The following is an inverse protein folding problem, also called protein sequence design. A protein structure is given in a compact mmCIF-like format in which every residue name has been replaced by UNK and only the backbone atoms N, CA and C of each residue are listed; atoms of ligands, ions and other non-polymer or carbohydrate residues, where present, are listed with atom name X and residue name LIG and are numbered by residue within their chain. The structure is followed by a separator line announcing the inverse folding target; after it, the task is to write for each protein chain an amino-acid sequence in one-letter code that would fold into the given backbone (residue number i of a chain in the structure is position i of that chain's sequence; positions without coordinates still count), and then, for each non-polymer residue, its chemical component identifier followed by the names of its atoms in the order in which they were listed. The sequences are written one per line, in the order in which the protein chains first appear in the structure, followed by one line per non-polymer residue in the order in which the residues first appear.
data_IF_145311017166
#
_entry.id   IF_145311017166
#
_cell.length_a   1.000
_cell.length_b   1.000
_cell.length_c   1.000
_cell.angle_alpha   90.00
_cell.angle_beta   90.00
_cell.angle_gamma   90.00
#
_symmetry.space_group_name_H-M   'P 1'
#
loop_
_entity.id
_entity.type
_entity.pdbx_description
1 polymer ?
#
# COMPACT_ATOMS: atom_id res chain seq x y z
N UNK A 1 25.05 -20.79 -5.95
CA UNK A 1 24.12 -21.15 -4.28
C UNK A 1 22.90 -21.28 -4.85
N UNK A 2 21.44 -21.85 -4.17
CA UNK A 2 20.51 -21.64 -4.50
C UNK A 2 19.37 -20.70 -3.67
N UNK A 3 18.12 -20.00 -4.44
CA UNK A 3 17.60 -18.71 -4.02
C UNK A 3 15.85 -19.85 -3.68
N UNK A 4 15.02 -19.47 -2.49
CA UNK A 4 14.41 -20.04 -2.44
C UNK A 4 13.09 -19.16 -2.07
N UNK A 5 12.05 -18.38 -2.98
CA UNK A 5 10.94 -17.54 -2.34
C UNK A 5 9.93 -18.12 -1.31
N UNK A 6 9.20 -17.20 -0.50
CA UNK A 6 7.69 -18.08 0.12
C UNK A 6 6.59 -16.94 0.06
N UNK A 7 6.12 -17.55 0.08
CA UNK A 7 4.87 -17.03 0.39
C UNK A 7 4.08 -15.85 -0.81
N UNK A 8 4.22 -14.89 -0.70
CA UNK A 8 3.43 -14.01 -1.45
C UNK A 8 4.18 -13.33 -2.77
N UNK A 9 6.02 -13.71 -2.18
CA UNK A 9 7.24 -13.53 -2.83
C UNK A 9 7.02 -13.99 -4.52
N UNK A 10 6.32 -15.34 -4.35
CA UNK A 10 5.83 -16.35 -5.31
C UNK A 10 5.17 -15.67 -6.66
N UNK A 11 4.67 -13.98 -6.05
CA UNK A 11 3.35 -13.88 -7.26
C UNK A 11 4.44 -13.11 -8.19
N UNK A 12 5.49 -12.72 -7.74
CA UNK A 12 6.45 -12.01 -8.81
C UNK A 12 7.02 -12.81 -9.99
N UNK A 13 7.11 -14.15 -9.53
CA UNK A 13 7.79 -15.20 -10.33
C UNK A 13 6.88 -16.11 -11.50
N UNK A 14 7.97 -16.25 -12.64
CA UNK A 14 6.81 -17.58 -13.28
C UNK A 14 5.96 -18.09 -12.43
N UNK A 15 4.79 -18.61 -13.04
CA UNK A 15 3.71 -19.72 -12.49
C UNK A 15 4.97 -21.00 -12.29
N UNK A 16 5.67 -21.33 -13.23
CA UNK A 16 6.16 -22.53 -13.33
C UNK A 16 7.87 -22.60 -12.25
N UNK A 17 7.95 -21.63 -11.83
CA UNK A 17 9.32 -21.30 -10.52
C UNK A 17 8.94 -21.20 -9.60
N UNK A 18 7.22 -21.37 -9.27
CA UNK A 18 6.52 -20.62 -7.57
C UNK A 18 6.54 -21.79 -6.67
N UNK A 19 7.05 -21.71 -5.82
CA UNK A 19 7.23 -22.67 -4.71
C UNK A 19 8.82 -23.17 -4.52
N UNK A 20 9.11 -23.45 -5.81
CA UNK A 20 10.65 -24.07 -6.30
C UNK A 20 12.05 -23.21 -5.74
N UNK A 21 13.08 -24.14 -5.22
CA UNK A 21 14.28 -23.85 -5.76
C UNK A 21 14.79 -23.72 -6.37
N UNK A 22 15.36 -22.18 -6.65
CA UNK A 22 15.82 -21.52 -8.00
C UNK A 22 17.77 -21.53 -7.88
N UNK A 23 18.67 -22.16 -9.09
CA UNK A 23 19.96 -22.08 -8.85
C UNK A 23 20.13 -20.65 -9.54
N UNK A 24 21.32 -19.75 -8.61
CA UNK A 24 21.87 -18.43 -9.15
C UNK A 24 22.95 -18.81 -9.29
N UNK A 25 23.92 -18.31 -10.57
CA UNK A 25 25.43 -18.45 -10.40
C UNK A 25 25.24 -16.96 -10.54
N UNK A 26 26.24 -16.68 -9.46
CA UNK A 26 26.88 -15.34 -9.26
C UNK A 26 28.54 -15.34 -10.28
N UNK A 27 28.77 -14.58 -11.26
CA UNK A 27 29.92 -14.39 -11.93
C UNK A 27 30.52 -13.05 -10.84
N UNK A 28 30.35 -12.03 -9.89
CA UNK A 28 30.80 -11.51 -9.26
C UNK A 28 30.22 -11.29 -8.02
N UNK A 29 30.54 -10.53 -7.36
CA UNK A 29 29.95 -9.87 -5.84
C UNK A 29 28.62 -9.33 -6.22
N UNK A 30 27.82 -9.51 -5.52
CA UNK A 30 26.64 -9.08 -5.28
C UNK A 30 25.76 -8.81 -4.14
N UNK A 31 25.41 -7.62 -4.17
CA UNK A 31 23.71 -7.45 -3.25
C UNK A 31 22.95 -8.58 -2.88
N UNK A 32 22.60 -9.23 -1.64
CA UNK A 32 21.29 -10.29 -1.62
C UNK A 32 19.99 -9.52 -2.54
N UNK A 33 19.77 -8.27 -2.00
CA UNK A 33 18.72 -7.34 -2.57
C UNK A 33 18.83 -7.36 -4.08
N UNK A 34 20.19 -7.41 -4.96
CA UNK A 34 20.41 -7.40 -6.31
C UNK A 34 19.97 -8.81 -6.90
N UNK A 35 20.52 -9.56 -6.19
CA UNK A 35 20.27 -11.21 -6.10
C UNK A 35 18.78 -11.52 -6.40
N UNK A 36 17.83 -10.72 -5.15
CA UNK A 36 16.34 -11.53 -5.35
C UNK A 36 15.84 -10.00 -6.40
N UNK A 37 16.22 -8.62 -6.30
CA UNK A 37 15.16 -8.19 -7.44
C UNK A 37 15.01 -8.54 -9.70
N UNK A 38 16.71 -9.43 -9.23
CA UNK A 38 17.08 -9.65 -10.29
C UNK A 38 15.83 -11.12 -11.01
N UNK A 39 15.73 -12.03 -9.83
CA UNK A 39 14.39 -12.24 -10.25
C UNK A 39 12.84 -12.06 -10.03
N UNK A 40 12.51 -10.43 -9.89
CA UNK A 40 11.56 -9.65 -9.96
C UNK A 40 11.11 -9.35 -8.73
N UNK A 41 11.45 -9.85 -7.73
CA UNK A 41 10.66 -9.96 -6.55
C UNK A 41 11.32 -7.99 -6.32
N UNK A 42 10.61 -7.00 -6.15
CA UNK A 42 10.73 -5.92 -5.08
C UNK A 42 11.10 -6.06 -4.04
N UNK A 43 12.68 -5.05 -3.52
CA UNK A 43 12.98 -5.23 -2.24
C UNK A 43 11.81 -5.11 -0.91
N UNK A 44 10.86 -3.89 -1.48
CA UNK A 44 10.07 -3.53 -0.69
C UNK A 44 8.78 -4.45 0.34
N UNK A 45 8.54 -5.87 -0.64
CA UNK A 45 7.81 -6.89 -0.54
C UNK A 45 8.46 -7.82 0.17
N UNK A 46 9.85 -7.66 0.48
CA UNK A 46 10.82 -8.62 1.22
C UNK A 46 10.91 -7.95 2.67
N UNK A 47 10.76 -8.86 3.82
CA UNK A 47 10.63 -8.83 4.58
C UNK A 47 11.61 -9.77 5.87
N UNK A 48 11.89 -10.98 5.66
CA UNK A 48 12.90 -11.67 5.85
C UNK A 48 14.23 -12.25 5.09
N UNK A 49 15.35 -12.19 5.68
CA UNK A 49 15.92 -12.86 4.61
C UNK A 49 16.87 -14.04 5.47
N UNK A 50 17.23 -15.20 5.31
CA UNK A 50 18.03 -16.18 5.64
C UNK A 50 18.90 -16.43 4.48
N UNK A 51 20.44 -16.35 5.29
CA UNK A 51 21.24 -17.20 4.42
C UNK A 51 21.92 -18.56 5.50
N UNK A 52 22.04 -19.71 4.45
CA UNK A 52 22.24 -20.62 5.28
C UNK A 52 21.55 -21.23 6.72
N UNK A 53 20.26 -20.58 6.98
CA UNK A 53 19.55 -20.83 8.21
C UNK A 53 19.82 -19.90 8.94
N UNK A 54 20.78 -18.48 9.23
CA UNK A 54 20.77 -17.52 9.99
C UNK A 54 19.75 -16.69 9.03
N UNK A 55 19.55 -15.32 9.96
CA UNK A 55 18.59 -14.07 9.49
C UNK A 55 20.23 -13.63 8.98
N UNK A 56 19.86 -13.17 8.10
CA UNK A 56 20.44 -12.06 7.34
C UNK A 56 20.43 -10.48 6.98
N UNK A 57 20.91 -9.39 6.69
CA UNK A 57 20.23 -8.06 6.40
C UNK A 57 20.11 -8.53 4.57
N UNK A 58 19.12 -7.99 4.21
CA UNK A 58 19.42 -7.34 3.16
C UNK A 58 19.77 -6.75 1.85
N UNK A 59 21.13 -5.93 3.00
CA UNK A 59 22.33 -4.84 2.24
C UNK A 59 23.25 -5.80 2.33
N UNK A 60 22.81 -7.47 2.85
CA UNK A 60 24.19 -8.35 3.03
C UNK A 60 25.33 -8.35 1.10
N UNK A 61 26.48 -9.39 1.73
CA UNK A 61 27.11 -9.06 0.51
C UNK A 61 27.36 -10.84 -0.16
N UNK A 62 27.34 -11.43 -1.03
CA UNK A 62 26.99 -12.55 -1.50
C UNK A 62 28.57 -12.29 -2.65
N UNK A 63 29.28 -13.38 -1.61
CA UNK A 63 30.48 -13.96 -3.01
C UNK A 63 30.61 -15.20 -3.89
N UNK A 64 31.04 -14.80 -5.29
CA UNK A 64 31.57 -15.49 -6.10
C UNK A 64 31.70 -16.87 -5.79
N UNK A 65 31.22 -17.96 -6.09
CA UNK A 65 30.89 -19.41 -6.28
C UNK A 65 30.58 -19.92 -4.66
N UNK A 66 29.91 -19.29 -4.32
CA UNK A 66 29.36 -19.03 -2.69
C UNK A 66 28.36 -20.55 -3.03
N UNK A 67 28.00 -21.51 -2.59
CA UNK A 67 27.50 -22.50 -2.41
C UNK A 67 25.58 -21.66 -1.67
N UNK A 68 25.68 -20.86 -1.18
CA UNK A 68 24.53 -20.44 -0.32
C UNK A 68 23.38 -20.87 -0.81
N UNK A 69 22.35 -20.96 0.59
CA UNK A 69 21.15 -21.09 0.55
C UNK A 69 20.03 -19.92 1.04
N UNK A 70 19.82 -19.13 0.14
CA UNK A 70 18.87 -17.88 0.14
C UNK A 70 17.56 -18.08 0.52
N UNK A 71 16.83 -17.77 1.31
CA UNK A 71 15.30 -18.21 1.52
C UNK A 71 14.83 -16.75 2.17
N UNK A 72 14.04 -16.65 1.55
CA UNK A 72 13.37 -14.84 1.60
C UNK A 72 11.90 -14.71 1.50
N UNK A 73 11.64 -14.02 2.33
CA UNK A 73 10.08 -14.53 3.08
C UNK A 73 9.30 -12.62 2.28
N UNK A 74 8.20 -12.68 2.82
CA UNK A 74 7.47 -11.33 2.48
C UNK A 74 7.49 -10.88 3.85
N UNK A 75 7.52 -9.18 4.25
CA UNK A 75 7.48 -8.54 5.41
C UNK A 75 5.70 -9.48 5.92
N UNK A 76 5.90 -9.33 7.40
CA UNK A 76 4.92 -9.67 7.98
C UNK A 76 4.10 -8.26 8.69
N UNK A 77 2.22 -8.44 9.00
CA UNK A 77 1.88 -7.43 9.20
C UNK A 77 2.86 -6.30 10.76
N UNK A 78 3.27 -7.39 11.15
CA UNK A 78 4.15 -6.94 12.65
C UNK A 78 5.27 -6.62 12.12
N UNK A 79 6.03 -6.78 11.15
CA UNK A 79 7.10 -6.31 11.00
C UNK A 79 7.18 -4.51 9.80
N UNK A 80 5.95 -4.17 9.36
CA UNK A 80 5.80 -3.34 8.34
C UNK A 80 4.85 -2.40 9.57
N UNK A 81 4.32 -2.88 10.67
CA UNK A 81 4.06 -1.79 11.58
C UNK A 81 4.84 -1.28 12.29
N UNK A 82 6.36 -2.20 12.78
CA UNK A 82 7.30 -1.58 13.85
C UNK A 82 8.32 -0.50 12.45
N UNK A 83 8.28 -0.85 11.27
CA UNK A 83 8.75 -0.05 10.07
C UNK A 83 8.08 1.28 9.47
N UNK A 84 7.33 1.37 10.68
CA UNK A 84 6.26 2.51 10.20
C UNK A 84 6.15 3.74 11.18
N UNK A 85 6.87 4.93 10.73
CA UNK A 85 6.51 5.97 11.76
C UNK A 85 5.56 6.59 12.31
N UNK A 86 4.50 6.15 13.17
CA UNK A 86 3.35 7.05 13.64
C UNK A 86 1.91 6.63 13.59
N UNK A 87 1.07 7.37 13.89
CA UNK A 87 0.16 6.91 14.43
C UNK A 87 -0.86 5.66 13.64
N UNK A 88 -0.58 6.53 12.31
CA UNK A 88 -2.01 6.03 11.61
C UNK A 88 -1.15 6.03 10.14
N UNK A 89 -1.10 5.39 8.90
CA UNK A 89 -0.47 5.29 7.76
C UNK A 89 -1.27 5.93 7.12
N UNK A 90 -0.20 6.51 6.27
CA UNK A 90 -0.35 7.77 4.92
C UNK A 90 0.04 6.97 3.78
N UNK A 91 -0.40 7.00 3.04
CA UNK A 91 -0.09 6.70 1.30
C UNK A 91 -0.16 7.52 0.22
N UNK A 92 0.65 7.58 -0.79
CA UNK A 92 0.61 7.85 -1.63
C UNK A 92 0.47 6.60 -3.07
N UNK A 93 -0.37 6.91 -4.17
CA UNK A 93 -0.90 5.79 -4.72
C UNK A 93 -0.56 6.07 -6.11
N UNK A 94 -0.31 5.45 -6.86
CA UNK A 94 0.13 5.40 -8.39
C UNK A 94 -1.29 5.72 -9.05
N UNK A 95 -1.39 6.47 -10.45
CA UNK A 95 -2.82 7.50 -10.98
C UNK A 95 -3.32 6.03 -11.49
N UNK A 96 -3.38 4.75 -11.41
CA UNK A 96 -4.08 4.02 -12.27
C UNK A 96 -4.98 3.67 -10.71
N UNK A 97 -4.77 4.23 -9.94
CA UNK A 97 -5.56 3.44 -8.60
C UNK A 97 -6.53 4.62 -7.90
N UNK A 98 -6.70 5.46 -8.98
CA UNK A 98 -8.27 6.35 -8.24
C UNK A 98 -9.16 5.66 -7.42
N UNK A 99 -9.75 4.22 -8.27
CA UNK A 99 -10.80 3.71 -6.92
C UNK A 99 -10.68 3.19 -5.97
N UNK A 100 -9.06 2.62 -5.64
CA UNK A 100 -8.65 2.41 -4.16
C UNK A 100 -8.52 3.64 -3.48
N UNK A 101 -7.89 5.05 -3.95
CA UNK A 101 -7.58 5.78 -3.21
C UNK A 101 -9.04 7.00 -3.04
N UNK A 102 -10.38 6.99 -3.30
CA UNK A 102 -11.30 7.35 -3.39
C UNK A 102 -12.00 6.47 -2.04
N UNK A 103 -11.94 5.78 -1.63
CA UNK A 103 -12.35 4.47 -0.92
C UNK A 103 -11.04 4.26 0.70
N UNK A 104 -10.46 4.29 0.24
CA UNK A 104 -9.25 4.50 1.70
C UNK A 104 -9.57 6.03 2.21
N UNK A 105 -9.66 7.25 1.55
CA UNK A 105 -9.74 8.78 1.66
C UNK A 105 -11.17 8.13 2.21
N UNK A 106 -12.40 7.83 1.85
CA UNK A 106 -13.34 7.92 2.64
C UNK A 106 -13.77 7.12 3.78
N UNK A 107 -12.64 6.36 4.03
CA UNK A 107 -12.24 5.30 5.17
C UNK A 107 -11.83 6.42 6.37
N UNK A 108 -11.30 7.57 5.76
CA UNK A 108 -10.39 8.36 6.69
C UNK A 108 -9.09 8.36 5.99
N UNK A 109 -8.34 7.32 5.37
CA UNK A 109 -6.97 7.52 5.26
C UNK A 109 -6.22 9.00 4.71
N UNK A 110 -5.35 9.27 4.76
CA UNK A 110 -4.76 10.30 3.93
C UNK A 110 -3.78 9.72 2.62
N UNK A 111 -4.33 10.05 1.65
CA UNK A 111 -3.68 10.00 0.63
C UNK A 111 -3.14 10.71 -0.50
N UNK A 112 -2.19 10.92 -0.87
CA UNK A 112 -1.68 11.40 -2.02
C UNK A 112 -1.81 10.82 -3.19
N UNK A 113 -2.66 11.82 -4.26
CA UNK A 113 -2.63 11.09 -5.44
C UNK A 113 -3.40 12.31 -6.05
N UNK A 114 -2.75 12.10 -7.66
CA UNK A 114 -3.17 13.42 -8.48
C UNK A 114 -2.90 12.72 -10.13
N UNK A 115 -3.61 12.97 -11.46
CA UNK A 115 -3.27 12.50 -12.19
C UNK A 115 -2.02 12.43 -12.90
N UNK A 116 -1.51 13.71 -13.02
CA UNK A 116 -0.09 13.72 -13.18
C UNK A 116 1.09 13.08 -12.58
N UNK A 117 0.95 12.62 -11.46
CA UNK A 117 2.13 12.11 -10.89
C UNK A 117 2.98 10.47 -11.76
N UNK A 118 3.69 11.52 -12.17
CA UNK A 118 5.00 10.18 -12.65
C UNK A 118 5.92 9.62 -11.42
N UNK A 119 6.04 8.68 -11.86
CA UNK A 119 7.07 7.52 -11.53
C UNK A 119 8.34 7.93 -10.08
N UNK A 120 8.90 9.15 -10.74
CA UNK A 120 9.79 9.79 -10.01
C UNK A 120 9.58 10.88 -8.96
N UNK A 121 8.15 11.38 -9.32
CA UNK A 121 7.54 12.48 -8.47
C UNK A 121 6.34 11.50 -7.03
N UNK A 122 5.99 10.26 -7.15
CA UNK A 122 5.67 8.84 -6.47
C UNK A 122 6.56 8.64 -5.56
N UNK A 123 7.75 8.18 -5.98
CA UNK A 123 9.27 8.01 -5.63
C UNK A 123 9.06 9.24 -4.48
N UNK A 124 9.41 10.01 -4.84
CA UNK A 124 9.88 11.16 -4.07
C UNK A 124 8.99 11.68 -3.03
N UNK A 125 7.71 12.10 -2.94
CA UNK A 125 6.69 12.08 -2.35
C UNK A 125 6.76 10.86 -0.92
N UNK A 126 6.61 9.80 -2.13
CA UNK A 126 7.07 8.59 -0.91
C UNK A 126 8.09 8.64 0.35
N UNK A 127 9.10 9.01 -0.23
CA UNK A 127 10.59 9.41 0.52
C UNK A 127 10.38 10.50 1.56
N UNK A 128 9.72 11.98 0.47
CA UNK A 128 10.08 12.74 1.31
C UNK A 128 8.83 13.20 2.55
N UNK A 129 7.86 12.68 2.25
CA UNK A 129 6.45 12.73 3.37
C UNK A 129 6.30 11.35 4.26
N UNK A 130 7.55 10.39 4.13
CA UNK A 130 6.81 8.91 4.56
C UNK A 130 5.79 8.62 4.62
N UNK A 131 4.95 8.28 2.92
CA UNK A 131 4.17 7.53 2.77
C UNK A 131 4.31 6.55 2.44
N UNK A 132 3.49 5.59 2.35
CA UNK A 132 3.31 4.11 2.20
C UNK A 132 2.83 4.64 0.48
N UNK A 133 3.72 4.11 -0.51
CA UNK A 133 3.66 3.71 -1.90
C UNK A 133 2.96 2.44 -2.09
N UNK A 134 1.26 2.85 -3.04
CA UNK A 134 0.64 2.01 -3.67
C UNK A 134 1.04 1.90 -4.89
N UNK A 135 1.11 1.01 -5.33
CA UNK A 135 1.07 1.09 -7.12
C UNK A 135 1.39 -0.80 -7.40
N UNK A 136 1.05 -1.16 -8.81
CA UNK A 136 1.31 -2.09 -9.38
C UNK A 136 2.41 -2.29 -10.24
N UNK A 137 3.15 -1.24 -10.47
CA UNK A 137 4.28 -0.89 -11.01
C UNK A 137 5.92 -1.88 -10.34
N UNK A 138 6.10 -2.76 -10.45
CA UNK A 138 7.42 -3.30 -9.85
C UNK A 138 8.71 -2.85 -10.26
N UNK A 139 8.78 -2.00 -11.63
CA UNK A 139 10.30 -1.17 -11.39
C UNK A 139 10.21 -0.08 -10.42
N UNK A 140 8.79 0.58 -10.39
CA UNK A 140 8.49 1.60 -9.16
C UNK A 140 9.14 1.23 -7.54
N UNK A 141 8.10 0.09 -7.49
CA UNK A 141 8.53 -0.52 -6.23
C UNK A 141 10.36 -1.19 -5.72
N UNK A 142 11.10 -1.22 -7.00
CA UNK A 142 12.29 -1.19 -6.90
C UNK A 142 13.33 -0.15 -6.91
N UNK A 143 12.91 1.10 -6.94
CA UNK A 143 13.58 2.74 -6.95
C UNK A 143 14.78 2.15 -5.49
N UNK A 144 15.69 2.88 -5.27
CA UNK A 144 16.30 3.12 -4.23
C UNK A 144 15.77 4.01 -3.36
N UNK A 145 15.25 4.60 -3.37
CA UNK A 145 14.38 5.75 -2.61
C UNK A 145 13.05 5.65 -1.99
N UNK A 146 12.21 4.36 -1.98
CA UNK A 146 11.48 3.58 -1.99
C UNK A 146 11.36 2.91 -0.79
N UNK A 147 10.84 3.66 0.27
CA UNK A 147 11.23 2.51 1.09
C UNK A 147 10.31 1.99 1.91
N UNK A 148 8.78 2.25 1.78
CA UNK A 148 7.65 1.78 2.21
C UNK A 148 7.09 1.38 0.94
N UNK A 149 6.63 0.42 0.84
CA UNK A 149 5.51 0.29 -0.24
C UNK A 149 4.79 -1.15 -0.10
N UNK A 150 3.71 -1.07 -0.90
CA UNK A 150 2.66 -2.30 -0.98
C UNK A 150 2.43 -2.43 -3.04
N UNK A 151 2.54 -3.83 -3.30
CA UNK A 151 2.24 -4.05 -4.49
C UNK A 151 0.73 -4.38 -4.33
N UNK A 152 0.16 -3.57 -5.43
CA UNK A 152 -1.57 -3.95 -4.97
C UNK A 152 -1.32 -5.14 -5.92
N UNK A 153 -2.29 -6.10 -5.54
CA UNK A 153 -2.18 -7.59 -6.55
C UNK A 153 -3.75 -7.53 -7.39
N UNK A 154 -4.53 -6.87 -6.61
CA UNK A 154 -6.16 -6.94 -7.50
C UNK A 154 -6.58 -6.67 -8.40
N UNK A 155 -6.89 -6.53 -9.28
CA UNK A 155 -7.88 -5.94 -10.21
C UNK A 155 -8.88 -5.14 -9.64
N UNK A 156 -9.93 -5.56 -9.12
CA UNK A 156 -11.02 -5.46 -8.56
C UNK A 156 -11.07 -4.28 -7.30
N UNK A 157 -11.67 -3.26 -7.51
CA UNK A 157 -11.33 -2.05 -6.83
C UNK A 157 -11.40 -2.11 -5.12
N UNK A 158 -12.87 -2.90 -5.01
CA UNK A 158 -13.22 -3.81 -3.11
C UNK A 158 -11.75 -4.41 -2.90
N UNK A 159 -11.50 -5.45 -3.80
CA UNK A 159 -10.73 -6.53 -3.25
C UNK A 159 -9.07 -6.13 -3.16
N UNK A 160 -8.76 -4.79 -4.03
CA UNK A 160 -7.78 -4.21 -3.42
C UNK A 160 -7.92 -3.01 -1.76
N UNK A 161 -9.32 -2.68 -2.16
CA UNK A 161 -8.99 -1.82 -1.07
C UNK A 161 -9.48 -3.20 0.46
N UNK A 162 -10.07 -4.13 0.39
CA UNK A 162 -9.61 -5.12 1.43
C UNK A 162 -8.73 -6.14 1.55
N UNK A 163 -7.56 -5.82 0.42
CA UNK A 163 -6.06 -6.17 1.02
C UNK A 163 -5.47 -5.58 1.74
N UNK A 164 -5.56 -3.94 1.34
CA UNK A 164 -4.70 -3.01 2.28
C UNK A 164 -5.27 -2.77 2.77
N UNK A 165 -6.56 -2.80 3.57
CA UNK A 165 -7.26 -2.93 5.04
C UNK A 165 -6.19 -4.23 5.44
N UNK A 166 -6.56 -5.00 5.31
CA UNK A 166 -6.31 -6.62 6.17
C UNK A 166 -4.77 -6.21 6.29
N UNK A 167 -4.25 -5.71 4.98
CA UNK A 167 -2.85 -5.91 4.82
C UNK A 167 -1.80 -4.92 6.40
N UNK A 168 -2.22 -3.60 6.06
CA UNK A 168 -1.95 -2.83 7.15
C UNK A 168 -2.77 -2.75 8.61
N UNK A 169 -3.71 -3.65 8.56
CA UNK A 169 -4.24 -3.81 9.82
C UNK A 169 -5.24 -2.47 10.00
N UNK A 170 -6.18 -2.18 9.16
CA UNK A 170 -6.48 -0.67 9.07
C UNK A 170 -7.59 -0.44 9.94
N UNK A 171 -8.44 -1.46 9.73
CA UNK A 171 -9.92 -1.55 10.58
C UNK A 171 -10.11 -0.96 11.79
N UNK A 172 -9.89 -0.81 12.77
CA UNK A 172 -9.40 -0.33 13.84
C UNK A 172 -9.11 0.83 14.31
N UNK A 173 -8.66 1.71 12.75
CA UNK A 173 -8.14 3.16 13.37
C UNK A 173 -9.10 3.65 11.99
N UNK A 174 -10.09 3.08 11.20
CA UNK A 174 -10.69 4.00 10.51
C UNK A 174 -11.66 5.10 10.98
N UNK A 175 -11.80 6.14 10.43
CA UNK A 175 -12.38 7.53 10.45
C UNK A 175 -12.92 7.91 9.31
N UNK A 176 -14.32 7.24 9.27
CA UNK A 176 -15.08 7.27 7.76
C UNK A 176 -15.76 9.18 7.87
N UNK A 177 -15.68 9.59 6.92
CA UNK A 177 -15.64 11.32 6.46
C UNK A 177 -15.13 12.13 7.49
N UNK A 178 -14.01 11.69 7.47
CA UNK A 178 -12.99 13.08 8.12
C UNK A 178 -11.98 13.45 7.26
N UNK A 179 -11.72 12.85 5.78
CA UNK A 179 -11.49 13.38 4.76
C UNK A 179 -11.92 13.16 3.17
N UNK A 180 -11.94 14.24 2.59
CA UNK A 180 -12.45 14.33 1.01
C UNK A 180 -12.05 12.93 0.26
N UNK A 181 -13.10 12.34 -0.37
CA UNK A 181 -12.58 11.49 -1.50
C UNK A 181 -11.87 11.98 -2.37
N UNK A 182 -12.14 13.13 -2.92
CA UNK A 182 -11.78 13.61 -4.08
C UNK A 182 -10.31 14.58 -4.17
N UNK A 183 -10.36 15.47 -3.32
CA UNK A 183 -8.99 16.19 -2.63
C UNK A 183 -8.50 15.38 -2.12
N UNK A 184 -8.73 14.96 -0.99
CA UNK A 184 -8.00 14.64 0.31
C UNK A 184 -8.06 15.81 1.32
N UNK A 185 -8.78 16.55 1.39
CA UNK A 185 -8.69 17.94 2.01
C UNK A 185 -9.70 17.25 3.51
N UNK A 186 -8.80 17.74 4.70
CA UNK A 186 -10.26 16.88 6.35
C UNK A 186 -11.25 18.11 5.98
N UNK A 187 -12.78 17.16 6.01
CA UNK A 187 -13.94 17.90 6.31
C UNK A 187 -14.20 18.40 7.46
N UNK A 188 -14.65 19.60 7.21
CA UNK A 188 -15.53 20.21 7.86
C UNK A 188 -16.90 19.73 8.63
N UNK A 189 -17.28 19.61 9.72
CA UNK A 189 -19.11 19.32 10.46
C UNK A 189 -19.74 20.63 9.47
N UNK A 190 -20.56 20.11 9.09
CA UNK A 190 -21.64 21.35 8.49
C UNK A 190 -23.33 21.11 9.05
N UNK A 191 -24.08 22.37 9.77
CA UNK A 191 -25.33 22.22 10.22
C UNK A 191 -26.03 22.17 8.75
N UNK A 192 -26.95 21.20 9.06
CA UNK A 192 -28.37 20.61 8.20
C UNK A 192 -28.86 21.69 7.59
N UNK A 193 -29.33 22.60 8.62
CA UNK A 193 -29.65 24.04 8.09
C UNK A 193 -29.34 24.93 7.03
N UNK A 194 -27.98 25.13 7.26
CA UNK A 194 -27.17 25.96 6.07
C UNK A 194 -26.74 25.29 5.03
N UNK A 195 -27.29 23.68 4.81
CA UNK A 195 -27.35 22.96 3.25
C UNK A 195 -28.83 22.75 3.33
N UNK A 196 -29.44 22.97 3.46
CA UNK A 196 -30.78 22.50 3.48
C UNK A 196 -31.32 22.57 2.08
N UNK A 197 -30.88 23.63 1.63
CA UNK A 197 -31.55 24.11 0.33
C UNK A 197 -30.52 23.22 -0.96
N UNK A 198 -29.41 22.51 -0.98
CA UNK A 198 -28.67 21.72 -1.51
C UNK A 198 -29.05 20.06 -1.53
N UNK A 199 -29.80 19.89 -0.66
CA UNK A 199 -30.37 18.01 -0.19
C UNK A 199 -31.12 17.89 -1.02
N UNK A 200 -31.27 16.68 -1.67
CA UNK A 200 -32.25 15.72 -1.80
C UNK A 200 -33.50 15.29 -1.16
N UNK A 201 -34.90 15.39 -1.27
CA UNK A 201 -35.99 15.36 -0.01
C UNK A 201 -35.47 13.78 0.87
N UNK A 202 -34.86 12.45 0.19
CA UNK A 202 -34.98 11.52 1.23
C UNK A 202 -33.77 11.97 2.29
N UNK A 203 -32.62 12.47 1.73
CA UNK A 203 -31.50 13.11 2.13
C UNK A 203 -32.03 13.92 3.36
N UNK A 204 -32.46 14.96 2.95
CA UNK A 204 -33.17 15.88 4.13
C UNK A 204 -33.77 14.80 5.39
N UNK A 205 -34.87 13.83 4.52
CA UNK A 205 -36.06 12.87 5.71
C UNK A 205 -34.89 11.88 6.79
N UNK A 206 -33.82 12.04 5.87
CA UNK A 206 -33.17 10.38 7.07
C UNK A 206 -31.75 10.76 7.01
N UNK A 207 -31.30 11.93 6.94
CA UNK A 207 -30.01 12.35 7.54
C UNK A 207 -29.68 13.17 8.55
N UNK A 208 -28.90 13.29 9.40
CA UNK A 208 -28.72 14.67 10.03
C UNK A 208 -27.27 15.16 10.59
N UNK A 209 -26.46 14.16 10.08
CA UNK A 209 -24.65 14.67 10.13
C UNK A 209 -23.99 14.85 9.40
N UNK A 210 -23.84 15.96 8.93
CA UNK A 210 -22.90 16.39 7.43
C UNK A 210 -21.62 17.12 7.65
N UNK A 211 -21.38 16.30 6.55
CA UNK A 211 -19.92 17.32 6.79
C UNK A 211 -19.51 17.71 5.30
N UNK A 212 -19.04 19.05 5.30
CA UNK A 212 -18.31 19.52 3.92
C UNK A 212 -17.10 19.49 3.83
N UNK A 213 -16.32 19.51 2.75
CA UNK A 213 -14.94 20.00 2.25
C UNK A 213 -14.65 20.98 1.79
N UNK A 214 -13.70 21.77 2.68
CA UNK A 214 -13.79 23.34 2.44
C UNK A 214 -13.00 23.84 1.13
N UNK A 215 -12.37 22.90 0.45
CA UNK A 215 -11.50 23.04 -0.88
C UNK A 215 -12.62 23.14 -1.89
N UNK A 216 -13.31 21.62 -1.76
CA UNK A 216 -13.89 21.67 -3.31
C UNK A 216 -15.84 21.83 -3.32
N UNK A 217 -15.93 22.13 -1.78
CA UNK A 217 -17.44 22.28 -1.34
C UNK A 217 -18.44 21.32 -1.49
N UNK A 218 -17.91 19.97 -1.84
CA UNK A 218 -18.46 18.27 -2.01
C UNK A 218 -19.10 18.34 -0.06
N UNK A 219 -20.17 18.01 -0.34
CA UNK A 219 -21.02 17.68 0.93
C UNK A 219 -20.81 15.75 1.36
N UNK A 220 -20.74 15.58 2.20
CA UNK A 220 -20.70 14.00 2.72
C UNK A 220 -21.53 13.96 3.76
N UNK A 221 -22.11 12.85 3.72
CA UNK A 221 -23.07 12.15 5.10
C UNK A 221 -23.07 10.50 4.76
N UNK A 222 -22.63 10.20 6.40
CA UNK A 222 -22.84 8.59 6.41
C UNK A 222 -24.06 7.71 5.50
N UNK A 223 -23.88 7.51 4.76
CA UNK A 223 -25.40 7.03 3.89
C UNK A 223 -25.23 4.91 4.30
N UNK A 224 -25.92 3.91 3.93
CA UNK A 224 -25.46 2.27 4.12
C UNK A 224 -24.60 2.02 3.68
N UNK A 225 -23.26 2.88 2.79
CA UNK A 225 -22.59 2.51 2.09
C UNK A 225 -21.15 2.21 3.28
N UNK A 226 -21.47 3.13 4.52
CA UNK A 226 -20.37 3.05 5.18
C UNK A 226 -20.57 1.51 6.13
N UNK A 227 -21.65 1.20 6.35
CA UNK A 227 -22.10 -0.86 6.53
C UNK A 227 -21.09 -1.08 6.23
N UNK A 228 -20.85 -0.88 4.66
CA UNK A 228 -20.00 -1.98 3.80
C UNK A 228 -18.36 -1.63 4.35
N UNK A 229 -17.91 -0.56 4.23
CA UNK A 229 -16.76 0.00 4.32
C UNK A 229 -16.41 -0.54 6.36
N UNK A 230 -17.27 -0.66 6.96
CA UNK A 230 -17.23 -1.25 8.40
C UNK A 230 -16.88 -2.77 8.63
N UNK A 231 -17.65 -3.17 7.96
CA UNK A 231 -18.23 -4.89 7.90
C UNK A 231 -18.74 -5.68 6.53
N UNK A 232 -17.09 -6.43 6.34
CA UNK A 232 -17.43 -7.80 6.14
C UNK A 232 -16.33 -7.96 7.05
N UNK A 233 -16.31 -8.07 8.28
CA UNK A 233 -15.48 -9.03 8.91
C UNK A 233 -15.72 -10.53 9.11
#
# INVERSE_FOLDING_TARGET
MKLRLLGELNDFIARSQRGRKQTVALSRRAGVKDVIEARGVPHTEIGLVRIDGLAAPLAGVLAPGSAAHIVAAPMTPAQRRADWPGAAPAFVADVHLGALVRRLRLAGFDVAYANDYDDARLAAISDETDRVLLTRDRGLLKRARVRHARFVRDDAPQAQYDDIVAHFSLAGRMQPFTRCSDCNTPLAAVAKADIVHRLEPLTKAHYHRFARCPACDKLFWGGSHVADMRGRL
#
